data_IF_297369553904
#
_entry.id   IF_297369553904
#
_cell.length_a   1.000
_cell.length_b   1.000
_cell.length_c   1.000
_cell.angle_alpha   90.00
_cell.angle_beta   90.00
_cell.angle_gamma   90.00
#
_symmetry.space_group_name_H-M   'P 1'
#
loop_
_entity.id
_entity.type
_entity.pdbx_description
1 polymer ?
#
# COMPACT_ATOMS: atom_id res chain seq x y z
N UNK A 1 4.97 -12.82 -7.89
CA UNK A 1 3.85 -12.94 -7.04
C UNK A 1 2.58 -12.18 -8.53
N UNK A 2 1.09 -12.53 -7.92
CA UNK A 2 0.65 -11.74 -9.00
C UNK A 2 0.16 -10.67 -9.10
N UNK A 3 0.81 -9.62 -8.85
CA UNK A 3 0.51 -8.31 -8.48
C UNK A 3 -0.41 -7.28 -9.45
N UNK A 4 0.01 -7.37 -10.77
CA UNK A 4 -0.57 -6.73 -11.74
C UNK A 4 -2.09 -7.33 -11.53
N UNK A 5 -2.65 -8.14 -11.95
CA UNK A 5 -4.07 -9.35 -11.87
C UNK A 5 -4.50 -8.23 -10.10
N UNK A 6 -3.50 -8.96 -9.18
CA UNK A 6 -4.62 -8.94 -8.02
C UNK A 6 -4.75 -7.44 -7.59
N UNK A 7 -3.93 -6.30 -8.11
CA UNK A 7 -4.30 -4.93 -8.05
C UNK A 7 -5.38 -4.55 -8.72
N UNK A 8 -5.72 -5.18 -9.94
CA UNK A 8 -6.73 -4.60 -10.97
C UNK A 8 -8.00 -5.30 -10.42
N UNK A 9 -8.02 -6.44 -9.77
CA UNK A 9 -8.72 -7.20 -9.02
C UNK A 9 -9.54 -6.32 -8.14
N UNK A 10 -8.70 -5.99 -7.19
CA UNK A 10 -8.51 -5.12 -5.93
C UNK A 10 -9.46 -3.80 -6.34
N UNK A 11 -8.88 -3.23 -7.12
CA UNK A 11 -9.84 -1.37 -8.23
C UNK A 11 -11.19 -1.61 -8.28
N UNK A 12 -11.32 -2.50 -9.06
CA UNK A 12 -12.31 -2.86 -10.12
C UNK A 12 -13.79 -3.30 -8.71
N UNK A 13 -12.96 -4.17 -7.52
CA UNK A 13 -14.22 -4.52 -6.64
C UNK A 13 -14.45 -3.35 -5.49
N UNK A 14 -13.35 -2.87 -5.28
CA UNK A 14 -13.74 -1.03 -4.79
C UNK A 14 -14.37 -0.66 -5.01
N UNK A 15 -14.33 -0.21 -6.47
CA UNK A 15 -15.16 1.10 -7.70
C UNK A 15 -17.02 0.17 -7.91
N UNK A 16 -16.42 -1.15 -7.58
CA UNK A 16 -18.35 -1.71 -7.89
C UNK A 16 -18.62 -1.26 -6.40
N UNK A 17 -18.42 -1.90 -5.51
CA UNK A 17 -18.58 -1.13 -3.95
C UNK A 17 -19.19 -0.10 -3.95
N UNK A 18 -17.99 0.96 -4.18
CA UNK A 18 -18.21 2.24 -4.05
C UNK A 18 -19.57 2.65 -4.82
N UNK A 19 -19.72 2.20 -5.88
CA UNK A 19 -20.85 2.75 -7.31
C UNK A 19 -22.16 2.21 -6.47
N UNK A 20 -22.22 0.90 -6.02
CA UNK A 20 -23.58 0.41 -5.05
C UNK A 20 -23.72 1.22 -3.73
N UNK A 21 -22.95 1.55 -3.13
CA UNK A 21 -23.09 2.16 -1.92
C UNK A 21 -23.95 3.64 -2.54
N UNK A 22 -23.80 4.37 -3.58
CA UNK A 22 -24.30 5.30 -3.79
C UNK A 22 -25.40 5.34 -4.62
N UNK A 23 -25.98 4.35 -4.62
CA UNK A 23 -27.52 4.00 -5.27
C UNK A 23 -28.36 3.05 -3.90
N UNK A 24 -27.98 2.77 -2.52
CA UNK A 24 -28.50 2.32 -1.91
C UNK A 24 -28.95 3.28 -0.35
N UNK A 25 -30.30 3.23 -0.31
CA UNK A 25 -31.38 4.03 0.43
C UNK A 25 -30.48 4.28 1.93
N UNK A 26 -30.09 5.60 2.34
CA UNK A 26 -29.40 5.51 3.30
C UNK A 26 -27.86 5.04 3.58
N UNK A 27 -27.42 5.14 2.67
CA UNK A 27 -25.82 4.43 2.28
C UNK A 27 -25.10 5.73 1.32
N UNK A 28 -24.33 6.23 1.94
CA UNK A 28 -23.39 7.85 1.04
C UNK A 28 -21.58 6.81 0.46
N UNK A 29 -21.64 7.46 -0.96
CA UNK A 29 -20.46 6.97 -1.35
C UNK A 29 -19.37 7.31 -0.49
N UNK A 30 -18.50 6.63 -0.17
CA UNK A 30 -17.12 7.27 -0.04
C UNK A 30 -16.72 8.55 -0.28
N UNK A 31 -16.15 9.59 0.52
CA UNK A 31 -15.34 10.47 -0.03
C UNK A 31 -14.29 10.48 -0.37
N UNK A 32 -13.26 9.57 0.24
CA UNK A 32 -12.07 9.06 -0.26
C UNK A 32 -11.80 7.75 -0.18
N UNK A 33 -10.94 7.12 -1.51
CA UNK A 33 -10.63 5.93 -0.99
C UNK A 33 -8.75 5.38 -1.44
N UNK A 34 -8.73 4.64 -0.45
CA UNK A 34 -6.91 4.64 -0.50
C UNK A 34 -6.72 3.40 -0.44
N UNK A 35 -5.81 3.05 -1.61
CA UNK A 35 -5.47 1.65 -1.90
C UNK A 35 -3.45 1.71 -1.50
N UNK A 36 -3.30 0.53 -0.92
CA UNK A 36 -2.13 0.52 -0.41
C UNK A 36 -1.48 -1.26 -0.81
N UNK A 37 -0.92 -1.07 -1.03
CA UNK A 37 -0.17 -2.52 -2.10
C UNK A 37 1.11 -2.33 -1.38
N UNK A 38 0.75 -3.48 -0.93
CA UNK A 38 2.42 -4.26 0.30
C UNK A 38 3.08 -5.41 -0.40
N UNK A 39 4.02 -5.66 -1.16
CA UNK A 39 4.81 -6.71 -1.85
C UNK A 39 6.23 -7.07 -1.16
N UNK A 40 6.41 -8.04 -1.40
CA UNK A 40 8.30 -8.81 -0.80
C UNK A 40 8.20 -9.06 -2.45
N UNK A 41 8.22 -9.11 -3.32
CA UNK A 41 8.22 -9.52 -4.69
C UNK A 41 7.76 -9.13 -6.12
N UNK A 42 8.76 -9.10 -7.04
CA UNK A 42 8.36 -8.41 -8.34
C UNK A 42 7.12 -9.28 -9.16
N UNK A 43 5.98 -8.94 -10.39
CA UNK A 43 5.42 -9.29 -11.30
C UNK A 43 5.95 -10.07 -11.99
N UNK A 44 5.54 -11.69 -11.58
CA UNK A 44 5.85 -12.58 -12.16
C UNK A 44 5.03 -13.66 -12.42
N UNK A 45 3.79 -13.75 -12.04
CA UNK A 45 2.65 -14.66 -11.50
C UNK A 45 1.66 -14.07 -12.25
N UNK A 46 1.20 -13.03 -13.01
CA UNK A 46 -0.30 -12.54 -13.18
C UNK A 46 -0.77 -13.42 -14.35
N UNK A 47 -1.67 -13.64 -14.86
CA UNK A 47 -2.22 -14.38 -15.93
C UNK A 47 -3.20 -14.03 -17.13
N UNK A 48 -3.52 -14.39 -18.09
CA UNK A 48 -4.80 -13.55 -19.09
C UNK A 48 -3.76 -12.88 -19.39
N UNK A 49 -4.87 -11.58 -19.70
CA UNK A 49 -5.01 -10.49 -19.74
C UNK A 49 -4.18 -8.97 -19.24
N UNK A 50 -3.64 -9.63 -17.88
CA UNK A 50 -2.95 -8.94 -16.74
C UNK A 50 -0.81 -9.06 -17.20
N UNK A 51 -0.80 -10.71 -18.12
CA UNK A 51 0.71 -11.25 -17.80
C UNK A 51 1.53 -10.28 -19.14
N UNK A 52 2.45 -10.00 -18.38
CA UNK A 52 3.41 -9.32 -19.65
C UNK A 52 3.40 -7.46 -19.10
N UNK A 53 4.10 -6.84 -19.70
CA UNK A 53 4.10 -5.36 -19.77
C UNK A 53 2.34 -5.00 -20.63
N UNK A 54 1.92 -5.93 -21.31
CA UNK A 54 0.38 -5.46 -21.47
C UNK A 54 -0.16 -5.31 -20.62
N UNK A 55 -0.31 -5.74 -19.81
CA UNK A 55 -1.32 -5.75 -18.11
C UNK A 55 -0.78 -5.39 -17.36
N UNK A 56 0.64 -4.71 -16.85
CA UNK A 56 0.90 -3.47 -16.71
C UNK A 56 0.87 -1.85 -16.82
N UNK A 57 0.56 -2.09 -18.55
CA UNK A 57 -0.06 -0.77 -19.27
C UNK A 57 -1.39 -0.51 -18.69
N UNK A 58 -2.21 -1.96 -19.13
CA UNK A 58 -3.31 -1.71 -18.53
C UNK A 58 -3.99 -1.66 -17.04
N UNK A 59 -3.20 -1.72 -16.16
CA UNK A 59 -2.95 -1.35 -14.60
C UNK A 59 -2.83 -0.15 -14.38
N UNK A 60 -1.67 0.18 -15.22
CA UNK A 60 -1.51 2.43 -15.08
C UNK A 60 -2.95 2.69 -15.88
N UNK A 61 -2.94 2.40 -16.62
CA UNK A 61 -4.28 3.03 -17.40
C UNK A 61 -5.81 3.15 -16.23
N UNK A 62 -5.86 2.46 -15.39
CA UNK A 62 -6.55 2.08 -14.59
C UNK A 62 -6.31 2.93 -12.94
N UNK A 63 -5.19 3.06 -12.70
CA UNK A 63 -4.53 3.63 -11.67
C UNK A 63 -4.43 5.38 -11.85
N UNK A 64 -4.24 5.47 -12.82
CA UNK A 64 -4.40 6.69 -13.27
C UNK A 64 -5.52 7.86 -13.32
N UNK A 65 -6.27 6.47 -14.19
CA UNK A 65 -8.25 7.11 -14.30
C UNK A 65 -8.43 7.67 -12.85
N UNK A 66 -8.68 6.32 -12.14
CA UNK A 66 -9.09 6.46 -10.38
C UNK A 66 -8.31 7.69 -9.54
N UNK A 67 -6.88 7.45 -10.38
CA UNK A 67 -6.78 8.96 -9.17
C UNK A 67 -6.78 10.20 -10.20
N UNK A 68 -6.58 10.63 -10.96
CA UNK A 68 -7.20 11.83 -11.86
C UNK A 68 -8.99 11.89 -11.88
N UNK A 69 -9.68 11.07 -12.00
CA UNK A 69 -10.93 11.22 -12.15
C UNK A 69 -12.09 11.51 -10.96
N UNK A 70 -11.75 10.25 -9.77
CA UNK A 70 -11.74 9.74 -8.87
C UNK A 70 -11.25 10.06 -7.64
N UNK A 71 -10.56 10.68 -7.68
CA UNK A 71 -9.34 11.15 -6.65
C UNK A 71 -8.97 10.12 -5.24
N UNK A 72 -8.52 9.00 -5.93
CA UNK A 72 -8.44 8.07 -5.30
C UNK A 72 -7.29 7.87 -5.28
N UNK A 73 -6.37 7.44 -3.96
CA UNK A 73 -4.70 7.30 -3.89
C UNK A 73 -4.15 5.98 -3.26
N UNK A 74 -3.17 6.05 -4.17
CA UNK A 74 -2.27 4.60 -4.32
C UNK A 74 -1.26 4.79 -3.65
N UNK A 75 -0.92 3.58 -2.62
CA UNK A 75 0.37 4.07 -2.05
C UNK A 75 0.92 2.31 -2.50
N UNK A 76 2.27 1.91 -2.62
CA UNK A 76 2.96 1.31 -3.12
C UNK A 76 4.18 0.80 -2.36
N UNK A 77 4.12 0.01 -1.96
CA UNK A 77 5.51 -0.54 -0.31
C UNK A 77 6.17 -1.67 -1.08
N UNK A 78 7.19 -1.86 -1.20
CA UNK A 78 7.66 -2.84 -1.76
C UNK A 78 9.07 -3.23 -0.91
N UNK A 79 9.03 -4.46 -0.76
CA UNK A 79 10.48 -5.35 -0.32
C UNK A 79 11.54 -5.71 -1.37
N UNK A 80 12.30 -5.12 -1.23
CA UNK A 80 13.64 -6.28 -2.39
C UNK A 80 13.23 -5.73 -3.44
N UNK A 81 12.56 -4.78 -3.99
CA UNK A 81 12.57 -3.94 -5.23
C UNK A 81 12.49 -2.83 -5.89
N UNK A 82 12.88 -2.08 -6.61
CA UNK A 82 13.00 -0.61 -6.53
C UNK A 82 11.72 -0.12 -6.90
N UNK A 83 10.36 0.49 -5.63
CA UNK A 83 9.07 0.58 -5.28
C UNK A 83 8.95 1.55 -6.56
N UNK A 84 9.88 2.68 -6.17
CA UNK A 84 9.68 3.98 -7.11
C UNK A 84 9.49 3.24 -9.25
N UNK A 85 10.20 2.65 -9.05
CA UNK A 85 10.51 2.26 -10.84
C UNK A 85 9.35 1.41 -11.18
N UNK A 86 9.12 0.29 -10.25
CA UNK A 86 8.05 -0.62 -10.48
C UNK A 86 7.08 0.24 -10.21
N UNK A 87 6.41 1.00 -9.36
CA UNK A 87 5.53 1.42 -9.01
C UNK A 87 5.16 2.85 -9.91
N UNK A 88 5.75 3.19 -10.50
CA UNK A 88 6.03 3.91 -12.03
C UNK A 88 5.39 3.71 -12.98
N UNK A 89 5.57 2.19 -12.85
CA UNK A 89 5.43 1.67 -14.12
C UNK A 89 4.44 1.10 -14.17
N UNK A 90 3.26 0.72 -12.82
CA UNK A 90 2.13 0.62 -12.18
C UNK A 90 0.93 1.09 -12.54
N UNK A 91 1.52 2.64 -12.51
CA UNK A 91 0.70 3.93 -12.45
C UNK A 91 0.74 4.76 -11.17
N UNK A 92 1.43 4.34 -9.94
CA UNK A 92 1.15 5.06 -8.74
C UNK A 92 2.50 6.24 -8.83
N UNK A 93 2.03 7.45 -8.29
CA UNK A 93 2.68 8.21 -8.20
C UNK A 93 4.27 7.89 -7.36
N UNK A 94 5.25 8.15 -8.01
CA UNK A 94 6.67 7.84 -7.10
C UNK A 94 6.73 8.33 -5.95
N UNK A 95 6.20 9.65 -5.43
CA UNK A 95 5.90 9.87 -4.25
C UNK A 95 5.82 9.06 -3.17
N UNK A 96 4.55 8.07 -3.45
CA UNK A 96 3.81 7.26 -2.55
C UNK A 96 4.19 6.18 -3.00
N UNK A 97 5.25 6.01 -3.40
CA UNK A 97 5.94 4.86 -3.40
C UNK A 97 7.19 4.46 -2.57
N UNK A 98 7.65 3.28 -1.68
CA UNK A 98 8.59 3.28 -0.40
C UNK A 98 9.07 1.92 -0.84
N UNK A 99 10.46 1.87 -0.78
CA UNK A 99 11.05 0.85 -0.16
C UNK A 99 11.43 0.62 1.28
N UNK A 100 11.19 -0.76 1.98
CA UNK A 100 11.47 -1.36 3.34
C UNK A 100 12.30 -2.65 3.39
N UNK A 101 13.05 -2.86 4.24
CA UNK A 101 13.50 -3.99 4.78
C UNK A 101 12.36 -5.14 5.37
N UNK A 102 12.65 -6.63 4.65
CA UNK A 102 12.22 -7.62 4.95
C UNK A 102 12.68 -7.99 6.48
N UNK A 103 12.16 -7.30 7.42
CA UNK A 103 12.21 -7.85 9.13
C UNK A 103 10.86 -6.96 9.86
N UNK A 104 10.95 -7.57 10.87
CA UNK A 104 9.67 -6.98 11.66
C UNK A 104 10.14 -5.60 12.01
N UNK A 105 11.29 -5.36 12.04
CA UNK A 105 11.23 -3.53 12.32
C UNK A 105 10.79 -2.46 11.19
N UNK A 106 11.61 -3.49 9.77
CA UNK A 106 10.99 -2.68 8.30
C UNK A 106 9.84 -2.97 8.22
N UNK A 107 9.04 -4.38 8.18
CA UNK A 107 7.93 -4.13 8.14
C UNK A 107 6.46 -2.84 8.73
N UNK A 108 6.79 -2.93 10.08
CA UNK A 108 6.12 -1.86 10.84
C UNK A 108 6.92 -0.65 11.09
N UNK A 109 7.89 -0.52 10.62
CA UNK A 109 8.29 1.08 10.02
C UNK A 109 7.51 1.75 8.80
N UNK A 110 7.77 1.13 7.66
CA UNK A 110 6.66 0.71 6.39
C UNK A 110 5.20 1.47 6.48
N UNK A 111 4.73 0.22 7.43
CA UNK A 111 3.25 0.41 7.83
C UNK A 111 3.09 1.54 8.01
N UNK A 112 4.15 1.88 9.40
CA UNK A 112 3.41 3.11 10.23
C UNK A 112 3.91 4.54 9.88
N UNK A 113 5.13 4.68 8.84
CA UNK A 113 5.20 5.91 7.73
C UNK A 113 4.11 5.65 6.53
N UNK A 114 3.08 5.14 5.82
CA UNK A 114 2.31 4.92 5.24
C UNK A 114 0.98 5.37 6.00
N UNK A 115 0.54 4.93 7.12
CA UNK A 115 0.02 5.87 7.98
C UNK A 115 -0.55 6.87 8.06
N UNK A 116 0.79 7.44 8.71
CA UNK A 116 1.33 9.16 8.51
C UNK A 116 1.02 9.60 7.38
N UNK A 117 1.65 9.20 5.67
CA UNK A 117 1.62 9.57 5.07
C UNK A 117 0.04 9.84 4.13
N UNK A 118 -0.90 8.74 4.63
CA UNK A 118 -2.49 8.63 4.55
C UNK A 118 -2.84 9.98 5.34
N UNK A 119 -3.04 9.81 6.64
CA UNK A 119 -3.08 10.71 7.33
C UNK A 119 -2.85 12.48 7.08
N UNK A 120 -1.74 12.88 7.19
CA UNK A 120 -1.17 14.06 6.34
C UNK A 120 -1.24 14.67 4.84
N UNK A 121 -1.98 13.60 3.99
CA UNK A 121 -2.44 13.61 2.69
C UNK A 121 -1.34 14.24 1.79
N UNK A 122 -0.12 13.08 2.09
CA UNK A 122 1.17 13.71 1.50
C UNK A 122 2.21 11.98 0.53
N UNK A 123 2.53 12.46 -0.08
CA UNK A 123 3.69 11.52 -0.47
C UNK A 123 4.45 10.55 0.92
N UNK A 124 5.79 9.89 0.58
CA UNK A 124 6.59 9.58 1.90
C UNK A 124 7.73 10.62 1.49
N UNK A 125 8.22 10.71 2.79
CA UNK A 125 9.42 11.88 2.97
C UNK A 125 10.90 10.88 3.08
N UNK A 126 11.79 11.96 2.72
CA UNK A 126 13.16 11.18 2.92
C UNK A 126 13.12 10.50 3.83
N UNK A 127 13.29 11.28 5.19
CA UNK A 127 12.75 10.54 6.34
C UNK A 127 12.52 8.97 6.91
N UNK A 128 11.65 8.96 6.15
CA UNK A 128 10.45 7.93 5.89
C UNK A 128 11.16 6.92 4.87
N UNK A 129 11.45 7.05 4.23
CA UNK A 129 12.24 6.21 2.75
C UNK A 129 13.72 5.67 3.44
N UNK A 130 14.73 6.27 4.15
CA UNK A 130 15.43 6.33 4.91
C UNK A 130 15.47 5.31 5.98
N UNK A 131 14.56 5.73 6.92
CA UNK A 131 14.51 4.74 8.01
C UNK A 131 13.67 3.53 7.59
N UNK A 132 12.76 2.84 6.70
CA UNK A 132 12.42 2.12 5.97
C UNK A 132 13.53 1.12 5.66
N UNK A 133 14.45 1.64 4.93
CA UNK A 133 15.60 0.80 4.61
C UNK A 133 16.53 0.52 5.55
N UNK A 134 16.87 1.22 6.85
CA UNK A 134 17.88 0.87 7.74
C UNK A 134 17.21 0.18 8.85
N UNK A 135 16.03 -0.22 9.05
CA UNK A 135 15.36 -0.55 9.73
C UNK A 135 15.86 -2.40 10.01
N UNK A 136 16.64 -2.63 10.78
CA UNK A 136 17.08 -3.85 10.58
C UNK A 136 16.77 -4.81 11.99
N UNK A 137 17.24 -5.96 12.15
CA UNK A 137 16.60 -6.61 13.47
C UNK A 137 17.04 -5.89 14.89
N UNK A 138 18.42 -5.22 14.77
CA UNK A 138 18.85 -4.57 15.62
C UNK A 138 18.18 -3.85 17.10
N UNK A 139 16.77 -3.67 16.34
CA UNK A 139 15.72 -2.52 16.93
C UNK A 139 15.21 -3.08 18.32
N UNK A 140 14.99 -5.19 18.33
CA UNK A 140 13.99 -5.62 19.01
C UNK A 140 14.14 -5.39 20.63
N UNK A 141 14.95 -4.50 21.19
CA UNK A 141 14.74 -4.22 22.36
C UNK A 141 13.96 -3.15 23.24
N UNK A 142 13.16 -2.25 21.87
CA UNK A 142 12.29 -1.35 22.30
C UNK A 142 10.88 -1.58 22.46
N UNK A 143 10.65 -2.64 22.17
CA UNK A 143 9.21 -3.13 21.37
C UNK A 143 8.97 -4.11 22.90
N UNK A 144 9.73 -4.77 23.90
CA UNK A 144 9.90 -5.52 24.59
C UNK A 144 9.39 -4.77 25.95
N UNK A 145 9.41 -3.65 25.96
CA UNK A 145 9.19 -2.55 27.20
C UNK A 145 7.61 -2.29 27.47
N UNK A 146 7.10 -2.14 26.27
CA UNK A 146 5.55 -1.91 25.66
C UNK A 146 4.47 -2.66 26.25
N UNK A 147 5.03 -4.19 25.99
CA UNK A 147 3.55 -5.44 26.11
C UNK A 147 4.11 -5.64 28.02
N UNK A 148 5.22 -5.38 28.21
CA UNK A 148 5.00 -6.05 29.87
C UNK A 148 4.53 -5.26 30.57
N UNK A 149 3.78 -4.08 30.35
CA UNK A 149 3.74 -3.21 31.19
C UNK A 149 1.85 -3.68 31.01
N UNK A 150 1.36 -4.08 30.69
CA UNK A 150 -0.24 -4.83 30.39
C UNK A 150 -0.51 -5.80 31.05
N UNK A 151 -0.50 -5.54 33.00
CA UNK A 151 -0.82 -6.60 33.44
C UNK A 151 -2.40 -7.14 33.62
N UNK A 152 -2.81 -7.79 33.07
CA UNK A 152 -3.81 -8.75 33.04
C UNK A 152 -4.80 -9.26 34.02
N UNK A 153 -4.09 -9.04 35.14
CA UNK A 153 -4.21 -9.44 36.23
C UNK A 153 -6.08 -8.78 36.75
N UNK A 154 -6.38 -7.57 36.44
CA UNK A 154 -6.93 -6.46 36.77
C UNK A 154 -8.67 -6.96 36.74
N UNK A 155 -8.75 -7.79 35.64
CA UNK A 155 -9.73 -8.30 34.89
C UNK A 155 -10.36 -9.89 35.05
N UNK A 156 -10.38 -9.96 36.63
CA UNK A 156 -11.82 -10.91 37.04
C UNK A 156 -12.42 -10.46 38.48
#
# INVERSE_FOLDING_TARGET
>A
TALTEATAFMVDYIGRKCSSWGTLEGHTRPGNVICATLTDGEENSSTGEWKNKEGMLKLKDIIEEHTNRWSWKFYFLGANIDSQSTGDSLGYSKDNCIDFHTSDTGSSTVLRSCSQAIREDRGFSQEERTASIQATHDNQNDYKNDFDEFDYSQRM
#
